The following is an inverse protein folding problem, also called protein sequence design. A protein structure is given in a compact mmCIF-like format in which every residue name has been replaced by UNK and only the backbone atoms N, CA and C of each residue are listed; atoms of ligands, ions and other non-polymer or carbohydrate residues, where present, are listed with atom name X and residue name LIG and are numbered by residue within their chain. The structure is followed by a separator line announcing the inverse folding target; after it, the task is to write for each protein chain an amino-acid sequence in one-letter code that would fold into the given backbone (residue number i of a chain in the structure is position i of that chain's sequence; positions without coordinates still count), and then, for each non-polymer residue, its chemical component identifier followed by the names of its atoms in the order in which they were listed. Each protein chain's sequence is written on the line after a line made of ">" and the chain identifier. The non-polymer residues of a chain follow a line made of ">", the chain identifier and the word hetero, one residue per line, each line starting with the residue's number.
data_IF_029584168263
#
_entry.id   IF_029584168263
#
_cell.length_a   1.000
_cell.length_b   1.000
_cell.length_c   1.000
_cell.angle_alpha   90.00
_cell.angle_beta   90.00
_cell.angle_gamma   90.00
#
_symmetry.space_group_name_H-M   'P 1'
#
loop_
_entity.id
_entity.type
_entity.pdbx_description
1 polymer ?
#
# COMPACT_ATOMS: atom_id res chain seq x y z
N UNK A 1 -34.51 -56.20 36.20
CA UNK A 1 -33.52 -55.02 36.06
C UNK A 1 -33.01 -54.43 34.85
N UNK A 2 -33.74 -53.46 34.43
CA UNK A 2 -33.46 -52.75 33.35
C UNK A 2 -32.27 -51.43 33.64
N UNK A 3 -31.29 -51.55 33.06
CA UNK A 3 -30.60 -50.62 32.52
C UNK A 3 -30.76 -49.83 31.84
N UNK A 4 -31.32 -48.31 31.94
CA UNK A 4 -31.63 -47.30 31.28
C UNK A 4 -29.86 -46.55 30.36
N UNK A 5 -29.90 -46.71 29.28
CA UNK A 5 -28.37 -46.12 29.17
C UNK A 5 -29.14 -44.42 28.75
N UNK A 6 -28.28 -43.48 29.21
CA UNK A 6 -28.30 -42.42 28.74
C UNK A 6 -27.31 -41.61 27.53
N UNK A 7 -27.69 -41.68 26.21
CA UNK A 7 -27.16 -41.19 25.82
C UNK A 7 -27.16 -39.39 25.63
N UNK A 8 -25.87 -39.16 26.14
CA UNK A 8 -25.16 -37.50 25.81
C UNK A 8 -24.92 -37.31 24.50
N UNK A 9 -25.85 -36.81 24.14
CA UNK A 9 -25.74 -35.64 22.57
C UNK A 9 -24.86 -34.91 22.38
N UNK A 10 -23.68 -34.64 22.26
CA UNK A 10 -22.76 -33.61 22.45
C UNK A 10 -23.52 -32.74 21.38
N UNK A 11 -23.81 -31.89 21.63
CA UNK A 11 -23.95 -30.35 20.05
C UNK A 11 -22.69 -29.49 20.32
N UNK A 12 -22.26 -29.62 19.05
CA UNK A 12 -20.66 -28.98 18.90
C UNK A 12 -21.40 -27.39 18.13
N UNK A 13 -21.17 -26.34 18.82
CA UNK A 13 -21.43 -25.25 18.22
C UNK A 13 -19.87 -24.55 17.25
N UNK A 14 -20.53 -25.12 16.03
CA UNK A 14 -19.56 -24.64 15.36
C UNK A 14 -19.88 -22.72 15.38
N UNK A 15 -18.67 -22.31 16.28
CA UNK A 15 -18.75 -20.90 16.04
C UNK A 15 -17.85 -20.05 14.86
N UNK A 16 -19.04 -19.77 13.60
CA UNK A 16 -18.15 -19.18 12.64
C UNK A 16 -18.34 -17.67 12.82
N UNK A 17 -16.21 -17.25 12.59
CA UNK A 17 -15.96 -16.27 13.50
C UNK A 17 -16.20 -15.49 11.67
N UNK A 18 -17.00 -14.74 12.01
CA UNK A 18 -17.03 -13.74 10.73
C UNK A 18 -15.71 -12.84 10.67
N UNK A 19 -14.74 -13.02 9.42
CA UNK A 19 -13.59 -12.11 9.60
C UNK A 19 -14.53 -10.93 9.40
N UNK A 20 -13.74 -9.71 10.42
CA UNK A 20 -14.33 -8.32 10.20
C UNK A 20 -13.60 -8.11 8.95
N UNK A 21 -14.69 -7.36 7.96
CA UNK A 21 -14.34 -6.69 6.80
C UNK A 21 -14.16 -5.43 7.49
N UNK A 22 -12.51 -5.42 6.61
CA UNK A 22 -11.60 -3.92 7.09
C UNK A 22 -12.11 -2.42 6.95
N UNK A 23 -11.46 -1.40 7.57
CA UNK A 23 -12.18 -0.29 7.22
C UNK A 23 -11.97 0.22 6.00
N UNK A 24 -13.07 1.15 5.39
CA UNK A 24 -13.00 1.65 4.67
C UNK A 24 -12.60 3.29 4.06
N UNK A 25 -11.95 3.81 3.91
CA UNK A 25 -11.67 5.01 3.54
C UNK A 25 -12.03 5.41 2.02
N UNK A 26 -12.43 6.98 2.39
CA UNK A 26 -12.77 7.73 0.89
C UNK A 26 -11.23 8.72 0.87
N UNK A 27 -10.91 8.19 -0.29
CA UNK A 27 -10.37 9.39 -1.14
C UNK A 27 -10.51 10.72 -2.58
N UNK A 28 -11.03 11.75 -1.49
CA UNK A 28 -11.63 12.77 -2.08
C UNK A 28 -10.37 13.34 -3.25
N UNK A 29 -10.23 13.61 -4.34
CA UNK A 29 -9.71 14.17 -5.67
C UNK A 29 -10.46 15.27 -6.03
N UNK A 30 -9.73 16.03 -6.74
CA UNK A 30 -10.07 17.02 -7.71
C UNK A 30 -10.74 16.09 -9.20
N UNK A 31 -10.78 14.94 -9.16
CA UNK A 31 -11.13 14.48 -10.39
C UNK A 31 -12.09 13.19 -9.96
N UNK A 32 -12.52 13.19 -8.64
CA UNK A 32 -13.64 12.38 -8.04
C UNK A 32 -13.54 11.58 -6.43
N UNK A 33 -13.86 10.67 -6.42
CA UNK A 33 -13.71 9.91 -5.06
C UNK A 33 -13.61 8.55 -5.54
N UNK A 34 -12.29 7.97 -4.80
CA UNK A 34 -11.74 6.36 -4.86
C UNK A 34 -12.64 5.96 -3.51
N UNK A 35 -12.88 5.20 -3.21
CA UNK A 35 -13.38 4.23 -2.10
C UNK A 35 -12.67 2.72 -1.79
N UNK A 36 -11.78 2.74 -0.76
CA UNK A 36 -10.48 1.68 -0.53
C UNK A 36 -11.01 1.09 0.67
N UNK A 37 -11.32 -0.56 0.36
CA UNK A 37 -11.34 -1.18 1.62
C UNK A 37 -10.18 -1.51 1.73
N UNK A 38 -9.71 -1.60 2.94
CA UNK A 38 -8.57 -1.68 3.67
C UNK A 38 -8.77 -3.19 4.40
N UNK A 39 -6.87 -4.23 4.04
CA UNK A 39 -6.54 -5.24 5.01
C UNK A 39 -5.99 -5.91 6.28
N UNK A 40 -6.38 -4.85 7.27
CA UNK A 40 -5.61 -4.80 8.43
C UNK A 40 -5.11 -6.65 9.03
N UNK A 41 -5.76 -7.30 8.68
CA UNK A 41 -5.40 -9.09 8.69
C UNK A 41 -4.20 -9.55 7.94
N UNK A 42 -4.06 -8.77 6.67
CA UNK A 42 -3.19 -9.10 5.92
C UNK A 42 -1.83 -7.78 6.32
N UNK A 43 -1.84 -6.63 6.55
CA UNK A 43 -1.07 -5.69 6.36
C UNK A 43 -1.52 -4.93 7.64
N UNK A 44 -1.37 -5.30 8.65
CA UNK A 44 -1.59 -4.57 9.83
C UNK A 44 -1.02 -3.39 10.06
N UNK A 45 0.62 -3.41 9.72
CA UNK A 45 0.98 -2.33 10.14
C UNK A 45 1.15 -1.12 8.95
N UNK A 46 1.25 -1.65 7.26
CA UNK A 46 0.73 -0.93 6.46
C UNK A 46 -0.83 -0.27 6.94
N UNK A 47 -1.55 -0.60 7.27
CA UNK A 47 -3.06 -0.10 7.55
C UNK A 47 -2.93 0.74 8.41
N UNK A 48 -2.22 0.32 9.43
CA UNK A 48 -2.39 1.27 10.63
C UNK A 48 -1.51 2.36 10.92
N UNK A 49 -0.01 1.95 9.83
CA UNK A 49 0.47 3.68 9.50
C UNK A 49 -0.36 4.55 8.55
N UNK A 50 -0.86 3.83 7.02
CA UNK A 50 -1.64 4.71 6.65
C UNK A 50 -2.77 5.65 7.15
N UNK A 51 -3.82 4.64 8.49
CA UNK A 51 -4.66 5.83 8.59
C UNK A 51 -3.74 6.15 9.69
N UNK A 52 -2.95 6.36 10.55
CA UNK A 52 -2.30 7.45 11.21
C UNK A 52 -2.24 8.40 10.48
N UNK A 53 -1.88 9.12 9.05
CA UNK A 53 -1.40 9.58 8.24
C UNK A 53 -3.20 10.22 7.83
N UNK A 54 -4.09 9.21 7.31
CA UNK A 54 -5.78 9.57 7.26
C UNK A 54 -6.14 10.56 8.76
N UNK A 55 -6.20 9.85 9.60
CA UNK A 55 -7.10 10.12 10.57
C UNK A 55 -5.90 12.39 11.21
N UNK A 56 -4.87 12.61 11.17
CA UNK A 56 -3.89 13.64 11.02
C UNK A 56 -4.44 14.35 10.02
N UNK A 57 -5.30 14.00 9.09
CA UNK A 57 -5.66 14.95 7.93
C UNK A 57 -3.97 15.15 7.19
N UNK A 58 -3.38 14.19 7.21
CA UNK A 58 -1.62 14.97 6.51
C UNK A 58 -1.59 14.62 5.33
N UNK A 59 -2.51 14.26 4.19
CA UNK A 59 -3.04 13.58 2.85
C UNK A 59 -3.36 14.41 2.47
N UNK A 60 -4.29 15.53 3.01
CA UNK A 60 -5.24 17.10 2.11
C UNK A 60 -3.74 17.70 2.16
N UNK A 61 -4.42 18.13 0.78
CA UNK A 61 -3.78 19.51 -0.10
C UNK A 61 -2.26 18.45 -1.16
N UNK A 62 -2.32 17.60 -0.65
CA UNK A 62 -1.31 16.55 -1.25
C UNK A 62 -1.56 16.17 -2.90
N UNK A 63 -0.76 15.80 -3.69
CA UNK A 63 -0.74 15.21 -4.81
C UNK A 63 -0.89 13.58 -5.42
N UNK A 64 -1.19 12.99 -6.46
CA UNK A 64 -0.55 12.30 -7.16
C UNK A 64 0.07 12.55 -7.73
N UNK A 65 2.05 12.55 -7.37
CA UNK A 65 2.87 13.51 -7.79
C UNK A 65 3.85 12.03 -9.01
N UNK A 66 3.02 11.21 -9.49
CA UNK A 66 3.58 10.28 -10.32
C UNK A 66 2.61 9.51 -10.76
N UNK A 67 2.45 9.26 -12.08
CA UNK A 67 1.21 8.84 -13.05
C UNK A 67 1.77 8.16 -14.29
N UNK A 68 2.07 6.76 -13.99
CA UNK A 68 2.57 6.38 -14.81
C UNK A 68 1.04 4.99 -15.79
N UNK A 69 0.59 5.48 -16.79
CA UNK A 69 -0.11 4.40 -17.36
C UNK A 69 0.21 2.85 -18.12
N UNK A 70 -0.96 2.28 -17.73
CA UNK A 70 -0.40 1.09 -18.11
C UNK A 70 0.26 0.56 -16.30
N UNK A 71 0.36 0.91 -15.93
CA UNK A 71 1.30 0.63 -14.05
C UNK A 71 0.62 1.14 -12.97
N UNK A 72 0.86 2.45 -12.70
CA UNK A 72 0.57 2.93 -11.21
C UNK A 72 0.08 4.17 -11.19
N UNK A 73 -0.61 5.09 -9.88
CA UNK A 73 -0.91 6.22 -10.18
C UNK A 73 -0.23 6.33 -8.21
N UNK A 74 1.23 6.90 -8.05
CA UNK A 74 1.62 6.94 -6.79
C UNK A 74 1.33 8.07 -6.68
N UNK A 75 0.79 8.34 -4.92
CA UNK A 75 0.10 9.56 -4.37
C UNK A 75 1.16 9.83 -3.08
N UNK A 76 0.75 11.15 -1.86
CA UNK A 76 0.55 10.88 -0.81
C UNK A 76 1.84 11.87 -0.39
N UNK A 77 2.92 11.89 -1.44
CA UNK A 77 4.49 12.16 -0.63
C UNK A 77 5.02 13.96 -1.01
N UNK A 78 3.91 14.47 -1.81
CA UNK A 78 4.24 15.81 -2.22
C UNK A 78 3.10 17.11 -2.36
N UNK A 79 3.23 18.02 -2.02
CA UNK A 79 2.43 18.83 -2.30
C UNK A 79 2.39 19.42 -3.60
N UNK A 80 1.64 20.53 -3.73
CA UNK A 80 0.61 21.25 -5.24
C UNK A 80 2.16 21.81 -5.99
N UNK A 81 3.08 22.54 -5.38
CA UNK A 81 4.34 23.44 -5.65
C UNK A 81 5.76 22.21 -5.22
N UNK A 82 5.40 20.61 -5.46
CA UNK A 82 6.23 19.71 -5.36
C UNK A 82 7.45 19.54 -4.50
N UNK A 83 6.94 20.39 -3.14
CA UNK A 83 7.77 20.34 -1.97
C UNK A 83 7.07 18.85 -0.81
N UNK A 84 8.59 18.16 -0.86
CA UNK A 84 7.74 16.97 0.09
C UNK A 84 7.00 17.00 1.04
N UNK A 85 5.88 16.51 1.50
CA UNK A 85 5.64 16.06 2.72
C UNK A 85 6.11 15.73 3.44
N UNK A 86 5.87 16.40 5.00
CA UNK A 86 6.61 15.26 6.48
C UNK A 86 6.45 14.29 6.19
N UNK A 87 7.85 13.41 6.53
CA UNK A 87 7.45 11.68 6.45
C UNK A 87 7.74 11.71 7.66
N UNK A 88 6.64 10.40 8.60
CA UNK A 88 7.07 9.69 9.95
C UNK A 88 8.22 8.53 9.48
N UNK A 89 8.05 7.82 10.86
CA UNK A 89 9.05 6.50 11.02
C UNK A 89 8.53 5.55 9.90
N UNK A 90 10.16 5.28 9.00
CA UNK A 90 9.36 4.27 8.16
C UNK A 90 9.15 2.80 8.76
N UNK A 91 8.68 1.90 8.57
CA UNK A 91 7.53 0.78 8.43
C UNK A 91 8.00 -0.24 8.32
N UNK A 92 7.95 -1.63 8.61
CA UNK A 92 7.91 -3.32 8.19
C UNK A 92 7.50 -3.19 7.00
N UNK A 93 8.04 -3.76 6.16
CA UNK A 93 7.45 -4.14 4.81
C UNK A 93 6.86 -5.56 4.56
N UNK A 94 5.39 -5.47 4.63
CA UNK A 94 4.74 -6.96 4.60
C UNK A 94 4.17 -7.63 3.41
N UNK A 95 5.21 -7.37 2.43
CA UNK A 95 4.67 -8.07 1.39
C UNK A 95 4.57 -9.53 0.72
N UNK A 96 5.30 -9.94 2.48
CA UNK A 96 5.10 -11.35 2.17
C UNK A 96 3.70 -11.79 2.85
N UNK A 97 2.68 -10.88 2.61
CA UNK A 97 1.19 -11.32 2.97
C UNK A 97 0.43 -11.84 2.49
N UNK A 98 0.79 -12.29 1.23
CA UNK A 98 0.30 -13.22 0.10
C UNK A 98 -0.72 -12.24 -1.51
N UNK A 99 -0.88 -11.00 -0.71
CA UNK A 99 -1.72 -9.95 -1.62
C UNK A 99 -1.00 -10.13 -2.67
N UNK A 100 -1.12 -9.58 -3.81
CA UNK A 100 -0.89 -9.18 -5.16
C UNK A 100 -1.17 -7.80 -5.57
N UNK A 101 0.38 -7.47 -6.37
CA UNK A 101 -0.48 -5.95 -6.99
C UNK A 101 -0.95 -6.47 -8.29
N UNK A 102 -2.26 -6.52 -7.69
CA UNK A 102 -3.03 -6.96 -8.97
C UNK A 102 -3.99 -5.07 -9.48
N UNK A 103 -4.80 -5.53 -10.66
CA UNK A 103 -5.31 -3.54 -11.27
C UNK A 103 -6.21 -3.57 -9.47
N UNK A 104 -6.19 -2.25 -8.84
CA UNK A 104 -7.07 -1.82 -8.46
C UNK A 104 -6.81 -1.97 -6.55
N UNK A 105 -5.60 -2.41 -6.77
CA UNK A 105 -5.09 -3.05 -5.32
C UNK A 105 -4.11 -1.88 -4.88
N UNK A 106 -4.15 -1.27 -3.41
CA UNK A 106 -3.10 0.13 -2.83
C UNK A 106 -2.42 -0.75 -2.09
N UNK A 107 -0.76 -0.06 -2.66
CA UNK A 107 -0.12 -0.66 -1.49
C UNK A 107 1.16 0.37 -1.35
N UNK A 108 1.95 -0.15 -0.24
CA UNK A 108 2.89 1.33 -0.14
C UNK A 108 4.58 1.35 -0.89
N UNK A 109 4.33 2.20 -1.26
CA UNK A 109 5.77 3.08 -2.24
C UNK A 109 6.62 2.89 -1.26
N UNK A 110 7.69 2.61 -1.58
CA UNK A 110 9.13 2.27 -0.88
C UNK A 110 10.23 2.72 -1.62
N UNK A 111 11.51 3.15 -1.22
CA UNK A 111 12.94 3.34 -1.46
C UNK A 111 13.74 1.93 -1.60
N UNK A 112 14.99 1.90 -1.75
CA UNK A 112 15.24 0.72 -2.33
C UNK A 112 16.02 -0.77 -0.81
N UNK A 113 15.64 0.63 -0.07
CA UNK A 113 15.75 -0.45 1.12
C UNK A 113 14.42 -1.38 1.59
N UNK A 114 14.72 -2.58 1.96
CA UNK A 114 13.31 -3.45 2.29
C UNK A 114 12.16 -2.50 3.16
N UNK A 115 12.70 -1.73 4.12
CA UNK A 115 11.59 -1.39 5.14
C UNK A 115 11.77 0.23 5.02
N UNK A 116 11.56 0.74 3.73
CA UNK A 116 12.23 2.11 3.50
C UNK A 116 10.69 2.51 3.55
N UNK A 117 9.42 2.16 3.30
CA UNK A 117 7.88 2.70 3.39
C UNK A 117 7.69 4.06 4.35
N UNK A 118 6.97 4.88 3.90
CA UNK A 118 6.51 6.16 5.36
C UNK A 118 4.98 6.02 4.98
N UNK A 119 4.86 7.00 3.81
CA UNK A 119 3.41 7.82 4.18
C UNK A 119 3.25 7.36 2.21
N UNK A 120 4.17 7.11 1.79
CA UNK A 120 3.52 7.25 0.29
C UNK A 120 2.94 5.74 0.01
N UNK A 121 1.90 6.33 -0.34
CA UNK A 121 1.21 4.81 -1.86
C UNK A 121 0.65 4.87 -3.15
N UNK A 122 0.88 4.04 -3.62
CA UNK A 122 0.31 3.69 -4.96
C UNK A 122 -0.96 2.65 -5.48
N UNK A 123 -1.66 3.03 -6.42
CA UNK A 123 -2.73 2.52 -6.89
C UNK A 123 -2.12 1.41 -8.20
N UNK A 124 -2.33 0.31 -8.16
CA UNK A 124 -2.34 -0.33 -9.67
C UNK A 124 -3.43 -0.18 -10.09
N UNK A 125 -3.01 0.13 -11.65
CA UNK A 125 -3.70 0.64 -13.12
C UNK A 125 -3.93 -0.72 -13.65
N UNK A 126 -2.64 -1.75 -13.64
CA UNK A 126 -2.59 -2.92 -13.86
C UNK A 126 -2.31 -4.23 -13.66
N UNK A 127 -2.13 -5.32 -13.97
CA UNK A 127 -1.65 -6.90 -13.26
C UNK A 127 -0.36 -5.98 -13.02
N UNK A 128 0.56 -5.81 -11.97
CA UNK A 128 2.17 -5.78 -11.80
C UNK A 128 2.56 -6.82 -10.57
N UNK A 129 2.18 -8.17 -11.57
CA UNK A 129 2.93 -9.23 -10.46
C UNK A 129 4.25 -9.41 -10.01
N UNK A 130 5.07 -8.36 -10.90
CA UNK A 130 6.72 -8.26 -10.61
C UNK A 130 6.91 -7.37 -9.48
N UNK A 131 6.10 -6.74 -9.15
CA UNK A 131 6.05 -5.45 -7.34
C UNK A 131 5.70 -6.99 -6.73
N UNK A 132 4.89 -7.95 -6.84
CA UNK A 132 4.56 -8.63 -5.59
C UNK A 132 6.46 -9.48 -5.22
N UNK A 133 5.81 -9.91 -3.55
CA UNK A 133 6.90 -10.64 -3.03
C UNK A 133 7.22 -12.18 -3.62
N UNK A 134 8.30 -12.21 -4.01
CA UNK A 134 9.15 -13.60 -4.35
C UNK A 134 9.75 -14.51 -3.18
N UNK A 135 9.30 -15.37 -3.32
CA UNK A 135 9.92 -16.41 -2.50
C UNK A 135 11.23 -16.90 -2.47
N UNK A 136 12.03 -17.19 -1.90
CA UNK A 136 13.00 -17.62 -2.14
C UNK A 136 14.35 -16.75 -2.88
N UNK A 137 13.96 -15.25 -3.38
CA UNK A 137 14.80 -13.94 -3.64
C UNK A 137 16.13 -13.90 -3.72
N UNK A 138 16.80 -13.80 -3.68
CA UNK A 138 18.06 -13.48 -2.79
C UNK A 138 18.17 -12.00 -2.02
N UNK A 139 17.27 -11.44 -1.27
CA UNK A 139 16.57 -10.59 -1.20
C UNK A 139 15.92 -10.54 -0.04
N UNK A 140 16.98 -11.00 1.16
CA UNK A 140 16.30 -10.87 2.38
C UNK A 140 16.78 -10.02 3.41
N UNK A 141 16.41 -9.43 4.88
CA UNK A 141 17.00 -8.59 5.32
C UNK A 141 18.02 -8.59 6.15
N UNK A 142 18.29 -10.15 6.14
CA UNK A 142 19.81 -10.39 6.68
C UNK A 142 20.72 -9.83 5.13
N UNK A 143 20.73 -10.24 3.99
CA UNK A 143 21.50 -10.09 3.12
C UNK A 143 21.76 -8.45 2.56
N UNK A 144 20.57 -7.92 2.99
CA UNK A 144 20.62 -6.05 2.90
C UNK A 144 21.34 -5.89 4.06
N UNK A 145 21.18 -6.13 5.57
CA UNK A 145 22.06 -5.95 6.37
C UNK A 145 23.34 -6.15 6.14
N UNK A 146 23.69 -7.32 5.32
CA UNK A 146 24.94 -7.44 5.44
C UNK A 146 25.62 -6.50 4.29
N UNK A 147 24.82 -6.36 3.18
CA UNK A 147 25.16 -5.10 2.36
C UNK A 147 25.53 -3.75 3.06
N UNK A 148 24.49 -3.22 3.12
CA UNK A 148 25.11 -2.26 3.99
C UNK A 148 26.20 -2.19 5.03
N UNK A 149 26.56 -2.92 5.54
CA UNK A 149 27.22 -3.28 6.47
C UNK A 149 28.57 -3.34 5.70
N UNK A 150 28.96 -4.48 4.51
CA UNK A 150 29.72 -3.93 3.40
C UNK A 150 30.06 -2.72 3.00
N UNK A 151 29.05 -2.14 2.54
CA UNK A 151 29.12 -0.15 1.89
C UNK A 151 29.84 0.32 3.23
N UNK A 152 29.63 -0.19 4.31
CA UNK A 152 30.13 0.97 5.54
C UNK A 152 32.33 0.84 5.49
N UNK A 153 31.97 -0.49 5.14
CA UNK A 153 33.75 -0.65 4.76
C UNK A 153 34.16 -0.46 3.31
N UNK A 154 33.74 0.53 2.68
CA UNK A 154 33.91 1.31 1.20
C UNK A 154 33.89 0.00 0.00
N UNK A 155 33.21 -1.19 0.56
CA UNK A 155 32.81 -2.34 -0.59
C UNK A 155 31.36 -1.66 -1.47
N UNK A 156 31.88 -1.11 -2.33
CA UNK A 156 30.66 -0.66 -3.18
C UNK A 156 29.55 -2.18 -4.09
N UNK A 157 28.75 -2.10 -3.71
CA UNK A 157 27.92 -2.70 -4.15
C UNK A 157 26.23 -2.05 -3.99
N UNK A 158 25.99 -1.39 -5.06
CA UNK A 158 24.19 -1.09 -5.00
C UNK A 158 23.67 -2.10 -4.50
N UNK A 159 22.85 -1.81 -3.49
CA UNK A 159 21.83 -2.75 -2.59
C UNK A 159 20.28 -2.16 -3.53
N UNK A 160 19.82 -3.28 -4.13
CA UNK A 160 18.27 -3.08 -4.78
C UNK A 160 17.60 -4.73 -4.59
N UNK A 161 16.64 -3.76 -3.41
CA UNK A 161 16.14 -5.03 -2.58
C UNK A 161 14.54 -5.31 -3.36
N UNK A 162 14.45 -5.17 -4.92
CA UNK A 162 12.94 -4.41 -5.18
C UNK A 162 12.58 -6.02 -5.34
N UNK A 163 13.03 -7.09 -5.95
CA UNK A 163 12.34 -8.40 -5.20
C UNK A 163 12.01 -8.90 -4.25
N UNK A 164 12.15 -8.15 -3.09
CA UNK A 164 11.24 -8.00 -1.70
C UNK A 164 9.83 -7.66 -1.54
N UNK A 165 9.52 -7.14 -2.93
CA UNK A 165 7.87 -6.54 -3.41
C UNK A 165 7.81 -5.45 -2.32
N UNK A 166 5.82 -5.35 -2.91
CA UNK A 166 5.82 -4.17 -2.15
C UNK A 166 4.10 -4.47 -1.30
N UNK A 167 4.47 -3.94 -0.13
CA UNK A 167 3.23 -4.51 0.93
C UNK A 167 1.84 -3.69 0.10
N UNK A 168 1.06 -4.75 -0.70
CA UNK A 168 -0.36 -4.19 -0.98
C UNK A 168 -1.26 -4.57 1.02
N UNK A 169 -2.21 -3.12 0.91
CA UNK A 169 -2.58 -3.53 1.83
C UNK A 169 -4.01 -2.77 1.99
N UNK A 170 -4.71 -2.93 0.72
CA UNK A 170 -6.10 -2.91 0.24
C UNK A 170 -6.60 -3.02 -0.87
N UNK A 171 -7.80 -2.71 -1.35
CA UNK A 171 -8.17 -2.58 -2.77
C UNK A 171 -9.20 -1.00 -2.86
N UNK A 172 -9.44 -0.58 -3.85
CA UNK A 172 -10.11 0.14 -4.60
C UNK A 172 -11.66 -0.96 -4.50
N UNK A 173 -12.70 -0.88 -4.08
CA UNK A 173 -14.18 -1.26 -4.07
C UNK A 173 -15.39 0.26 -5.03
N UNK A 174 -14.86 0.82 -5.07
CA UNK A 174 -15.39 2.34 -5.59
C UNK A 174 -14.66 3.10 -6.26
N UNK A 175 -15.30 3.70 -7.42
CA UNK A 175 -14.61 4.89 -8.13
C UNK A 175 -13.37 4.27 -8.70
N UNK A 176 -12.82 3.24 -9.58
CA UNK A 176 -12.23 2.40 -10.07
C UNK A 176 -12.23 3.51 -11.44
N UNK A 177 -13.27 4.15 -12.43
CA UNK A 177 -13.42 4.84 -13.12
C UNK A 177 -12.50 6.44 -12.70
N UNK A 178 -12.44 7.01 -11.91
CA UNK A 178 -11.73 7.75 -11.03
C UNK A 178 -10.58 7.71 -11.28
N UNK A 179 -10.03 6.35 -10.83
CA UNK A 179 -8.46 6.04 -11.13
C UNK A 179 -8.06 5.94 -12.60
N UNK A 180 -9.09 5.63 -13.25
CA UNK A 180 -8.97 5.14 -14.64
C UNK A 180 -8.34 7.02 -15.57
N UNK A 181 -9.42 7.85 -15.32
CA UNK A 181 -9.43 9.03 -15.47
C UNK A 181 -7.83 9.78 -14.90
N UNK A 182 -7.34 9.29 -13.61
CA UNK A 182 -6.17 9.57 -12.95
C UNK A 182 -5.22 9.28 -14.00
N UNK A 183 -4.88 7.82 -14.03
CA UNK A 183 -4.24 7.16 -15.24
C UNK A 183 -3.26 8.26 -16.62
N UNK A 184 -5.00 8.35 -16.95
CA UNK A 184 -4.55 9.35 -18.37
C UNK A 184 -4.18 10.32 -18.39
N UNK A 185 -3.88 11.20 -17.42
CA UNK A 185 -3.75 12.52 -17.41
C UNK A 185 -2.35 12.68 -18.29
N UNK A 186 -2.15 13.75 -18.68
CA UNK A 186 -0.80 14.20 -19.14
C UNK A 186 0.41 14.29 -18.18
N UNK A 187 1.30 14.21 -18.33
CA UNK A 187 2.72 13.66 -17.50
C UNK A 187 3.79 14.26 -18.14
N UNK A 188 4.63 14.88 -17.22
CA UNK A 188 5.95 15.35 -17.86
C UNK A 188 7.14 15.56 -16.65
N UNK A 189 7.94 15.93 -16.78
CA UNK A 189 9.25 16.09 -15.98
C UNK A 189 9.00 18.06 -15.44
N UNK A 190 9.43 17.73 -14.05
CA UNK A 190 9.03 18.63 -13.03
C UNK A 190 10.01 18.89 -12.22
N UNK A 191 10.46 19.76 -12.04
CA UNK A 191 11.57 20.08 -10.78
C UNK A 191 12.70 18.53 -10.10
N UNK A 192 12.71 17.90 -11.00
CA UNK A 192 13.23 16.88 -11.19
C UNK A 192 12.73 15.41 -11.20
N UNK A 193 11.50 15.37 -10.98
CA UNK A 193 11.04 14.47 -11.20
C UNK A 193 9.96 14.26 -12.12
N UNK A 194 9.82 13.02 -12.80
CA UNK A 194 9.28 12.27 -13.87
C UNK A 194 8.23 12.30 -13.44
N UNK A 195 7.24 11.88 -14.53
CA UNK A 195 6.15 11.12 -14.49
C UNK A 195 5.25 12.38 -13.84
N UNK A 196 5.28 13.25 -13.91
CA UNK A 196 4.23 13.98 -12.62
C UNK A 196 3.17 15.09 -13.90
N UNK A 197 2.16 14.69 -13.08
CA UNK A 197 0.72 15.70 -13.52
C UNK A 197 0.87 16.89 -14.32
N UNK A 198 1.02 17.69 -15.48
CA UNK A 198 1.02 18.77 -16.04
C UNK A 198 -0.24 19.16 -14.71
N UNK A 199 -1.53 19.07 -14.90
CA UNK A 199 -2.35 19.63 -14.16
C UNK A 199 -2.09 19.08 -13.02
N UNK A 200 -1.94 19.61 -11.69
CA UNK A 200 -2.21 18.32 -10.35
C UNK A 200 -3.34 17.80 -10.27
N UNK A 201 -3.26 16.41 -10.19
CA UNK A 201 -4.04 15.66 -9.19
C UNK A 201 -4.32 15.47 -7.93
N UNK A 202 -5.00 16.47 -7.20
CA UNK A 202 -4.86 17.00 -5.55
C UNK A 202 -5.89 16.00 -5.07
N UNK A 203 -5.49 15.40 -3.77
CA UNK A 203 -5.93 14.51 -2.73
C UNK A 203 -6.66 15.85 -1.69
N UNK A 204 -7.86 16.07 -2.30
CA UNK A 204 -8.41 17.00 -1.28
C UNK A 204 -8.65 16.62 0.29
N UNK A 205 -9.25 15.52 0.70
CA UNK A 205 -9.43 14.67 1.45
C UNK A 205 -9.23 13.51 1.53
N UNK A 206 -8.85 12.84 2.36
CA UNK A 206 -8.99 10.83 3.17
C UNK A 206 -9.28 10.54 4.21
N UNK A 207 -10.37 10.06 4.35
CA UNK A 207 -11.23 10.32 5.50
C UNK A 207 -11.82 8.35 5.68
N UNK A 208 -11.82 7.88 7.19
CA UNK A 208 -12.65 6.62 7.49
C UNK A 208 -13.83 6.77 7.00
N UNK A 209 -14.39 5.80 6.51
CA UNK A 209 -16.57 5.53 6.43
C UNK A 209 -16.51 4.64 7.79
N UNK A 210 -17.44 5.14 7.88
CA UNK A 210 -18.24 4.66 9.23
C UNK A 210 -19.12 2.99 8.96
#
# INVERSE_FOLDING_TARGET
>A
MLIRGFILISVLFASSTLAAVGPKVSIKTNLGEIIVQLDPEKAPISVSNFLRYVRSGSYEGTIFHRVIPGFMVQGGGHYRDLSQAPEGAQIYNEAANGLKNARGTIAMARMNLIDSASRQFFINVSENGFLDHQSGSSCTRDQEKAQLAAQSRGMFKPSSCKSYGYAVFGRVVDGLDVVDSIEVVKTGNQQGLSDVPIKPVVIEKIFVLD
#
